data_IF_980785182364
#
_entry.id   IF_980785182364
#
_cell.length_a   1.000
_cell.length_b   1.000
_cell.length_c   1.000
_cell.angle_alpha   90.00
_cell.angle_beta   90.00
_cell.angle_gamma   90.00
#
_symmetry.space_group_name_H-M   'P 1'
#
loop_
_entity.id
_entity.type
_entity.pdbx_description
1 polymer ?
#
# COMPACT_ATOMS: atom_id res chain seq x y z
N UNK A 1 11.51 4.15 22.75
CA UNK A 1 12.50 3.72 21.49
C UNK A 1 11.62 3.69 20.71
N UNK A 2 12.68 4.71 19.25
CA UNK A 2 11.89 4.77 18.10
C UNK A 2 11.68 3.75 17.07
N UNK A 3 10.79 3.28 17.18
CA UNK A 3 10.67 1.93 16.11
C UNK A 3 10.33 3.07 14.82
N UNK A 4 10.89 3.22 13.63
CA UNK A 4 10.27 3.80 12.43
C UNK A 4 9.87 2.67 11.29
N UNK A 5 8.90 3.12 10.97
CA UNK A 5 7.99 2.22 10.19
C UNK A 5 8.89 2.20 8.11
N UNK A 6 9.48 1.10 8.09
CA UNK A 6 9.95 1.29 6.75
C UNK A 6 9.10 1.15 5.52
N UNK A 7 8.39 0.11 5.62
CA UNK A 7 7.19 -0.78 5.33
C UNK A 7 6.56 -1.81 5.33
N UNK A 8 6.21 -2.78 4.32
CA UNK A 8 4.99 -3.82 4.85
C UNK A 8 5.57 -5.08 3.69
N UNK A 9 5.11 -6.25 3.94
CA UNK A 9 5.82 -7.50 3.47
C UNK A 9 4.10 -7.48 3.28
N UNK A 10 3.32 -7.70 1.98
CA UNK A 10 2.12 -8.06 1.63
C UNK A 10 2.16 -9.59 1.21
N UNK A 11 1.78 -10.33 1.89
CA UNK A 11 1.66 -11.71 1.61
C UNK A 11 2.53 -12.44 2.49
N UNK A 12 3.48 -12.46 1.39
CA UNK A 12 5.18 -13.08 1.96
C UNK A 12 6.04 -12.94 0.70
N UNK A 13 5.67 -12.41 -0.44
CA UNK A 13 6.56 -12.03 -1.79
C UNK A 13 6.19 -10.61 -2.48
N UNK A 14 5.38 -9.78 -1.69
CA UNK A 14 5.60 -8.26 -1.80
C UNK A 14 6.39 -7.39 -1.13
N UNK A 15 6.38 -6.47 -1.32
CA UNK A 15 7.26 -5.72 -0.68
C UNK A 15 7.01 -4.21 -1.07
N UNK A 16 6.43 -3.89 0.22
CA UNK A 16 5.95 -2.14 -0.08
C UNK A 16 7.43 -1.47 0.36
N UNK A 17 8.04 -0.84 -0.39
CA UNK A 17 9.17 0.60 0.38
C UNK A 17 8.81 1.94 0.28
N UNK A 18 8.42 2.38 1.52
CA UNK A 18 7.75 3.40 1.64
C UNK A 18 8.54 5.19 1.57
N UNK A 19 9.84 4.41 1.47
CA UNK A 19 11.05 5.75 1.20
C UNK A 19 11.19 5.53 0.15
N UNK A 20 11.38 4.72 -0.41
CA UNK A 20 12.00 4.52 -2.17
C UNK A 20 10.89 4.30 -2.98
N UNK A 21 9.62 4.56 -2.80
CA UNK A 21 7.88 4.98 -3.03
C UNK A 21 7.94 3.71 -4.04
N UNK A 22 8.40 2.57 -3.75
CA UNK A 22 7.63 1.25 -4.87
C UNK A 22 7.27 -0.40 -4.23
N UNK A 23 6.83 -0.95 -5.07
CA UNK A 23 6.50 -2.18 -4.92
C UNK A 23 7.43 -3.23 -5.56
N UNK A 24 8.05 -4.32 -4.72
CA UNK A 24 8.65 -4.93 -5.71
C UNK A 24 8.07 -6.44 -5.29
N UNK A 25 8.05 -7.65 -6.23
CA UNK A 25 7.60 -8.87 -5.98
C UNK A 25 8.69 -10.02 -6.32
N UNK A 26 9.13 -10.75 -5.65
CA UNK A 26 10.57 -11.47 -5.40
C UNK A 26 10.21 -13.04 -5.55
N UNK A 27 9.82 -13.92 -6.12
CA UNK A 27 9.36 -15.33 -6.72
C UNK A 27 10.05 -16.35 -7.19
N UNK A 28 11.03 -16.71 -6.48
CA UNK A 28 11.19 -18.00 -6.97
C UNK A 28 10.78 -19.17 -7.65
N UNK A 29 10.94 -19.34 -8.71
CA UNK A 29 10.66 -20.35 -9.71
C UNK A 29 11.67 -21.60 -9.78
N UNK A 30 10.87 -22.93 -8.79
CA UNK A 30 11.39 -23.80 -8.85
C UNK A 30 11.08 -24.73 -9.59
N UNK A 31 11.54 -26.08 -10.21
CA UNK A 31 13.04 -26.45 -9.72
C UNK A 31 14.09 -25.92 -10.26
N UNK A 32 13.65 -24.65 -10.91
CA UNK A 32 14.88 -24.23 -11.97
C UNK A 32 16.09 -23.23 -11.08
N UNK A 33 15.98 -22.75 -9.73
CA UNK A 33 16.74 -22.02 -9.37
C UNK A 33 16.61 -20.67 -9.49
N UNK A 34 15.72 -20.09 -10.16
CA UNK A 34 15.35 -18.62 -11.47
C UNK A 34 14.84 -18.06 -10.50
N UNK A 35 14.87 -16.48 -10.34
CA UNK A 35 14.30 -15.62 -9.73
C UNK A 35 13.63 -14.63 -10.56
N UNK A 36 12.11 -14.63 -10.24
CA UNK A 36 11.75 -13.35 -11.52
C UNK A 36 11.47 -12.30 -9.90
N UNK A 37 12.08 -11.13 -10.81
CA UNK A 37 11.59 -10.08 -9.72
C UNK A 37 11.07 -8.83 -10.61
N UNK A 38 9.66 -8.55 -10.24
CA UNK A 38 8.82 -6.96 -10.56
C UNK A 38 8.78 -6.53 -9.50
N UNK A 39 9.21 -5.11 -10.36
CA UNK A 39 8.95 -3.26 -9.53
C UNK A 39 8.44 -2.82 -10.58
N UNK A 40 8.00 -1.92 -9.63
CA UNK A 40 7.20 -1.01 -9.88
C UNK A 40 6.90 0.42 -9.00
N UNK A 41 7.52 1.61 -9.69
CA UNK A 41 7.30 2.65 -8.60
C UNK A 41 5.92 3.57 -8.73
N UNK A 42 5.48 4.17 -7.17
CA UNK A 42 4.71 4.50 -7.04
C UNK A 42 4.59 6.00 -6.69
N UNK A 43 3.98 7.25 -7.09
CA UNK A 43 4.12 8.71 -6.53
C UNK A 43 3.68 8.70 -5.12
N UNK A 44 3.79 9.98 -4.69
CA UNK A 44 3.91 10.33 -3.40
C UNK A 44 2.61 10.28 -2.92
N UNK A 45 0.98 10.61 -3.49
CA UNK A 45 -0.03 10.36 -3.61
C UNK A 45 -0.60 8.97 -3.21
N UNK A 46 0.05 7.79 -3.89
CA UNK A 46 -0.42 6.42 -3.99
C UNK A 46 0.72 5.94 -2.68
N UNK A 47 1.84 6.36 -2.47
CA UNK A 47 2.85 5.83 -1.10
C UNK A 47 1.91 6.07 0.26
N UNK A 48 1.33 7.47 0.07
CA UNK A 48 0.58 7.99 1.50
C UNK A 48 -0.93 6.86 1.51
N UNK A 49 -1.75 7.12 0.28
CA UNK A 49 -2.75 6.72 0.38
C UNK A 49 -2.37 4.59 1.20
N UNK A 50 -1.53 4.03 0.31
CA UNK A 50 -1.08 2.50 0.72
C UNK A 50 -0.90 2.28 1.58
N UNK A 51 0.33 3.43 2.08
CA UNK A 51 -0.19 3.23 3.62
C UNK A 51 -0.26 3.68 5.07
N UNK A 52 -1.54 4.66 4.67
CA UNK A 52 -2.80 4.86 5.26
C UNK A 52 -3.56 3.22 5.58
N UNK A 53 -3.95 2.72 4.42
CA UNK A 53 -4.72 1.66 3.87
C UNK A 53 -3.98 0.55 5.23
N UNK A 54 -2.82 -0.05 5.15
CA UNK A 54 -1.90 -0.98 5.27
C UNK A 54 -2.20 -0.87 6.80
N UNK A 55 -1.80 0.61 7.16
CA UNK A 55 -1.10 0.86 8.73
C UNK A 55 -2.31 0.32 9.77
N UNK A 56 -3.34 0.82 9.20
CA UNK A 56 -4.86 1.10 9.70
C UNK A 56 -5.60 -0.39 9.89
N UNK A 57 -5.18 -1.23 8.90
CA UNK A 57 -5.65 -2.53 9.00
C UNK A 57 -5.00 -3.08 9.52
N UNK A 58 -3.39 -2.79 9.79
CA UNK A 58 -2.88 -3.83 10.43
C UNK A 58 -2.99 -4.04 11.84
N UNK A 59 -3.72 -2.83 12.20
CA UNK A 59 -3.79 -2.34 13.78
C UNK A 59 -5.56 -2.70 13.97
N UNK A 60 -6.32 -3.36 12.77
CA UNK A 60 -7.51 -4.14 13.08
C UNK A 60 -8.81 -3.84 12.58
N UNK A 61 -8.38 -2.15 11.66
CA UNK A 61 -9.63 -1.56 11.45
C UNK A 61 -9.97 -2.53 10.21
N UNK A 62 -11.05 -2.61 10.00
CA UNK A 62 -11.78 -3.37 8.86
C UNK A 62 -11.91 -2.75 7.66
N UNK A 63 -12.15 -0.83 7.97
CA UNK A 63 -12.43 -0.51 6.65
C UNK A 63 -12.03 1.13 6.96
N UNK A 64 -11.26 2.06 6.23
CA UNK A 64 -10.74 3.17 6.03
C UNK A 64 -12.03 3.90 5.55
N UNK A 65 -11.64 5.40 6.04
CA UNK A 65 -13.46 6.12 6.02
C UNK A 65 -12.70 6.77 4.48
N UNK A 66 -13.19 7.70 3.81
CA UNK A 66 -12.96 8.31 2.67
C UNK A 66 -12.77 10.00 3.12
N UNK A 67 -13.16 10.28 4.45
CA UNK A 67 -12.60 11.59 4.95
C UNK A 67 -11.19 10.92 5.31
N UNK A 68 -11.12 10.22 6.39
CA UNK A 68 -9.43 10.20 6.64
C UNK A 68 -8.45 9.70 5.58
N UNK A 69 -8.96 9.52 4.28
CA UNK A 69 -7.95 9.34 3.02
C UNK A 69 -8.10 11.11 2.90
N UNK A 70 -8.86 11.62 2.50
CA UNK A 70 -8.90 12.98 1.72
C UNK A 70 -7.99 13.81 3.08
N UNK A 71 -8.09 13.84 4.18
CA UNK A 71 -6.80 13.87 5.30
C UNK A 71 -5.56 13.82 5.23
N UNK A 72 -5.39 12.74 5.42
CA UNK A 72 -4.03 12.21 5.79
C UNK A 72 -3.34 12.19 4.33
N UNK A 73 -3.71 11.83 2.96
CA UNK A 73 -3.37 11.94 2.09
C UNK A 73 -2.81 13.13 1.21
N UNK A 74 -3.88 13.84 1.20
CA UNK A 74 -3.64 15.52 0.41
C UNK A 74 -4.35 16.81 1.56
N UNK A 75 -4.78 16.86 2.11
CA UNK A 75 -4.89 17.94 3.11
C UNK A 75 -4.00 18.22 4.07
N UNK A 76 -3.23 17.20 4.95
CA UNK A 76 -2.54 17.29 5.68
C UNK A 76 -1.18 17.27 4.87
N UNK A 77 -1.07 17.67 3.38
CA UNK A 77 0.06 17.53 2.64
C UNK A 77 0.11 18.85 2.06
N UNK A 78 -1.03 19.92 1.99
CA UNK A 78 -1.45 21.39 1.71
C UNK A 78 -2.14 21.18 0.32
N UNK A 79 -2.40 19.84 -0.03
CA UNK A 79 -2.83 19.32 -1.54
C UNK A 79 -4.44 19.28 -1.27
N UNK A 80 -5.18 19.91 -2.81
CA UNK A 80 -6.77 19.76 -2.77
C UNK A 80 -7.00 18.77 -2.85
N UNK A 81 -8.02 18.34 -2.06
CA UNK A 81 -8.81 16.95 -1.72
C UNK A 81 -10.08 16.93 -2.61
N UNK A 82 -10.10 15.85 -3.17
CA UNK A 82 -11.60 15.96 -3.68
C UNK A 82 -12.01 13.99 -3.89
N UNK A 83 -13.60 13.81 -3.83
CA UNK A 83 -13.46 12.82 -4.55
C UNK A 83 -13.44 12.40 -5.81
N UNK A 84 -12.99 13.45 -6.76
CA UNK A 84 -12.27 12.40 -7.93
C UNK A 84 -10.87 12.56 -8.01
N UNK A 85 -9.91 13.15 -7.28
CA UNK A 85 -8.63 12.62 -6.87
C UNK A 85 -8.76 11.27 -6.68
N UNK A 86 -9.22 11.38 -5.35
CA UNK A 86 -9.30 9.82 -4.60
C UNK A 86 -9.31 8.74 -5.14
N UNK A 87 -10.65 8.83 -6.03
CA UNK A 87 -11.15 7.44 -7.47
C UNK A 87 -10.19 7.99 -8.62
N UNK A 88 -9.56 8.84 -8.76
CA UNK A 88 -8.10 8.70 -9.78
C UNK A 88 -7.09 7.89 -9.43
N UNK A 89 -6.95 8.41 -7.90
CA UNK A 89 -5.35 7.58 -7.62
C UNK A 89 -5.66 6.06 -7.35
N UNK A 90 -7.19 5.91 -6.68
CA UNK A 90 -7.23 4.47 -6.81
C UNK A 90 -7.17 3.53 -7.90
N UNK A 91 -7.73 4.21 -8.71
CA UNK A 91 -7.62 3.46 -10.45
C UNK A 91 -6.07 3.00 -10.54
N UNK A 92 -5.44 4.00 -10.73
CA UNK A 92 -4.01 4.18 -10.94
C UNK A 92 -3.17 3.45 -9.81
N UNK A 93 -3.40 3.38 -8.69
CA UNK A 93 -2.71 2.82 -7.52
C UNK A 93 -3.16 0.86 -7.91
N UNK A 94 -4.01 0.36 -7.87
CA UNK A 94 -4.62 -0.94 -8.20
C UNK A 94 -4.40 -1.24 -9.79
N UNK A 95 -4.20 -0.41 -10.99
CA UNK A 95 -3.70 -0.64 -11.95
C UNK A 95 -1.79 -1.16 -11.56
N UNK A 96 -1.12 -0.70 -10.60
CA UNK A 96 0.25 -0.28 -10.57
C UNK A 96 0.42 -2.12 -9.40
N UNK A 97 -0.88 -2.07 -8.26
CA UNK A 97 -0.39 -3.04 -7.64
C UNK A 97 -0.88 -4.53 -8.92
N UNK A 98 -1.71 -4.56 -9.39
CA UNK A 98 -1.79 -5.31 -10.62
C UNK A 98 -0.76 -5.81 -11.69
N UNK A 99 0.10 -4.84 -11.34
CA UNK A 99 1.23 -5.15 -12.61
C UNK A 99 2.56 -5.97 -11.69
N UNK A 100 2.27 -6.23 -10.66
CA UNK A 100 3.44 -6.18 -9.49
C UNK A 100 2.55 -7.97 -9.26
N UNK A 101 1.32 -8.43 -9.89
CA UNK A 101 0.71 -9.65 -9.62
C UNK A 101 -0.48 -9.89 -8.60
N UNK A 102 -0.61 -8.67 -7.89
CA UNK A 102 -1.44 -8.32 -6.87
C UNK A 102 -3.17 -8.56 -7.94
N UNK A 103 -3.88 -9.25 -6.76
CA UNK A 103 -5.26 -8.93 -7.64
C UNK A 103 -5.93 -7.44 -7.92
N UNK A 104 -6.89 -7.04 -8.65
CA UNK A 104 -7.49 -5.28 -8.90
C UNK A 104 -8.08 -5.45 -7.58
N UNK A 105 -8.90 -6.51 -6.87
CA UNK A 105 -9.67 -6.29 -5.78
C UNK A 105 -9.24 -6.29 -4.39
N UNK A 106 -7.49 -6.20 -4.32
CA UNK A 106 -7.05 -6.27 -3.20
C UNK A 106 -7.45 -4.90 -2.71
N UNK A 107 -7.60 -3.80 -2.71
CA UNK A 107 -8.56 -2.61 -2.43
C UNK A 107 -10.22 -2.82 -2.92
N UNK A 108 -11.14 -2.90 -1.77
CA UNK A 108 -11.58 -3.28 -2.00
C UNK A 108 -13.07 -1.43 -1.67
N UNK A 109 -13.73 -1.00 -2.70
CA UNK A 109 -14.85 0.09 -2.41
C UNK A 109 -16.10 -0.28 -1.02
N UNK A 110 -16.00 -0.13 -0.33
CA UNK A 110 -16.94 -0.43 0.86
C UNK A 110 -18.52 0.97 0.19
N UNK A 111 -18.53 1.12 -0.34
CA UNK A 111 -19.64 2.70 -0.54
C UNK A 111 -19.22 3.73 -0.60
N UNK A 112 -20.40 3.78 0.33
CA UNK A 112 -20.37 5.70 1.03
C UNK A 112 -19.44 5.15 2.21
N UNK A 113 -18.87 4.62 2.48
CA UNK A 113 -18.20 4.56 3.77
C UNK A 113 -16.77 4.52 3.79
N UNK A 114 -16.12 3.62 2.55
CA UNK A 114 -14.87 4.08 2.22
C UNK A 114 -13.85 2.79 1.65
N UNK A 115 -12.54 2.49 2.43
CA UNK A 115 -11.99 1.56 1.59
C UNK A 115 -11.22 0.60 2.50
N UNK A 116 -11.39 -0.85 2.22
CA UNK A 116 -11.02 -2.12 2.73
C UNK A 116 -9.89 -2.50 1.56
N UNK A 117 -9.08 -3.94 2.80
CA UNK A 117 -8.60 -4.86 1.68
C UNK A 117 -9.19 -6.11 1.86
N UNK A 118 -8.56 -7.00 0.91
CA UNK A 118 -9.31 -8.22 0.43
C UNK A 118 -8.47 -9.29 1.42
N UNK A 119 -8.76 -10.17 1.95
CA UNK A 119 -7.82 -10.90 2.96
C UNK A 119 -6.55 -11.22 2.34
N UNK A 120 -5.52 -10.69 2.97
CA UNK A 120 -4.11 -10.75 2.46
C UNK A 120 -3.39 -10.63 4.12
N UNK A 121 -2.33 -11.69 4.00
CA UNK A 121 -1.20 -10.96 5.10
C UNK A 121 -0.84 -10.07 4.58
N UNK A 122 -1.01 -9.33 5.93
CA UNK A 122 -0.10 -7.59 5.44
C UNK A 122 1.06 -7.48 7.06
N UNK A 123 1.94 -7.61 7.32
CA UNK A 123 3.07 -7.28 8.11
C UNK A 123 3.83 -5.89 7.77
N UNK A 124 3.85 -5.54 9.14
CA UNK A 124 4.74 -3.85 8.80
C UNK A 124 6.06 -4.39 8.85
N UNK A 125 7.11 -4.14 8.07
CA UNK A 125 8.19 -3.66 8.34
C UNK A 125 8.67 -2.57 8.94
N UNK A 126 9.48 -2.65 9.97
CA UNK A 126 10.20 -1.84 10.96
C UNK A 126 11.70 -1.70 11.17
N UNK A 127 12.27 -0.41 10.84
CA UNK A 127 13.52 -0.37 11.23
C UNK A 127 13.94 0.01 12.41
N UNK A 128 14.91 -0.06 13.16
CA UNK A 128 15.43 0.07 14.65
C UNK A 128 17.36 1.02 14.37
N UNK A 129 17.10 2.06 14.26
CA UNK A 129 18.86 3.26 14.79
C UNK A 129 19.39 2.58 15.83
N UNK A 130 20.47 2.32 15.13
CA UNK A 130 21.13 1.49 16.55
C UNK A 130 22.32 2.81 16.85
N UNK A 131 21.92 3.44 17.93
CA UNK A 131 23.02 4.87 17.89
C UNK A 131 24.55 3.77 18.82
#
# INVERSE_FOLDING_TARGET
>A
MENGLFGFIIDDDIQFDIANKRLTRVTAVFPERSMIVGAVALNDVMVRFLKCLLTRVAKGEHTVSKEIFLKEVWEDYNLVASSQQLWKTIRELKFKLASIGLNQDFIVNVGRVGYSLRIHTIRPLFYRLVL
#
